data_IF_661866309824
#
_entry.id   IF_661866309824
#
_cell.length_a   1.000
_cell.length_b   1.000
_cell.length_c   1.000
_cell.angle_alpha   90.00
_cell.angle_beta   90.00
_cell.angle_gamma   90.00
#
_symmetry.space_group_name_H-M   'P 1'
#
loop_
_entity.id
_entity.type
_entity.pdbx_description
1 polymer ?
#
# COMPACT_ATOMS: atom_id res chain seq x y z
N UNK A 1 -34.24 -54.00 -22.75
CA UNK A 1 -33.62 -53.36 -21.39
C UNK A 1 -32.12 -52.62 -22.07
N UNK A 2 -32.58 -51.40 -22.74
CA UNK A 2 -31.71 -50.88 -23.29
C UNK A 2 -31.56 -49.16 -23.15
N UNK A 3 -31.84 -48.51 -21.96
CA UNK A 3 -31.85 -47.06 -21.46
C UNK A 3 -30.88 -46.66 -20.11
N UNK A 4 -29.55 -46.85 -21.02
CA UNK A 4 -28.11 -46.68 -20.50
C UNK A 4 -27.32 -45.94 -21.22
N UNK A 5 -27.26 -46.12 -22.22
CA UNK A 5 -26.17 -45.82 -23.21
C UNK A 5 -26.26 -44.24 -23.73
N UNK A 6 -27.33 -43.55 -23.85
CA UNK A 6 -27.73 -42.61 -23.97
C UNK A 6 -27.30 -41.28 -23.56
N UNK A 7 -27.31 -41.59 -21.69
CA UNK A 7 -26.97 -40.23 -21.11
C UNK A 7 -25.32 -40.50 -20.90
N UNK A 8 -24.36 -40.92 -21.41
CA UNK A 8 -22.50 -41.16 -20.93
C UNK A 8 -22.28 -39.86 -22.33
N UNK A 9 -22.65 -40.16 -23.31
CA UNK A 9 -22.55 -39.60 -24.97
C UNK A 9 -22.59 -37.83 -24.82
N UNK A 10 -23.37 -37.52 -23.52
CA UNK A 10 -23.72 -36.07 -23.54
C UNK A 10 -22.78 -35.59 -22.70
N UNK A 11 -22.52 -35.97 -22.24
CA UNK A 11 -21.78 -35.43 -21.02
C UNK A 11 -19.94 -34.90 -21.33
N UNK A 12 -19.64 -36.06 -22.48
CA UNK A 12 -18.36 -35.83 -23.14
C UNK A 12 -18.67 -34.12 -24.32
N UNK A 13 -19.52 -34.57 -25.22
CA UNK A 13 -19.56 -33.53 -25.76
C UNK A 13 -19.79 -31.91 -25.43
N UNK A 14 -20.64 -32.00 -24.14
CA UNK A 14 -20.36 -30.38 -23.54
C UNK A 14 -19.47 -29.67 -22.80
N UNK A 15 -18.41 -31.05 -22.38
CA UNK A 15 -16.78 -30.71 -21.76
C UNK A 15 -15.75 -30.48 -22.67
N UNK A 16 -15.90 -30.76 -24.32
CA UNK A 16 -15.18 -30.59 -25.29
C UNK A 16 -15.60 -28.75 -25.59
N UNK A 17 -16.87 -28.57 -26.00
CA UNK A 17 -17.31 -27.64 -26.58
C UNK A 17 -16.98 -26.69 -25.43
N UNK A 18 -17.25 -26.76 -23.93
CA UNK A 18 -16.36 -25.89 -23.16
C UNK A 18 -14.99 -25.60 -22.97
N UNK A 19 -14.08 -26.60 -23.45
CA UNK A 19 -12.66 -25.87 -23.26
C UNK A 19 -12.79 -25.85 -24.90
N UNK A 20 -13.44 -25.83 -26.01
CA UNK A 20 -13.14 -25.10 -27.12
C UNK A 20 -13.77 -23.75 -27.22
N UNK A 21 -15.31 -23.58 -26.41
CA UNK A 21 -15.46 -21.88 -26.16
C UNK A 21 -13.88 -21.27 -25.78
N UNK A 22 -13.13 -21.71 -24.95
CA UNK A 22 -11.71 -21.22 -24.22
C UNK A 22 -10.96 -20.71 -25.18
N UNK A 23 -11.09 -21.31 -26.18
CA UNK A 23 -9.81 -21.45 -27.21
C UNK A 23 -10.10 -20.51 -28.67
N UNK A 24 -11.23 -20.15 -28.41
CA UNK A 24 -12.13 -19.32 -29.59
C UNK A 24 -11.82 -17.86 -29.33
N UNK A 25 -11.76 -17.49 -28.11
CA UNK A 25 -11.47 -16.15 -28.03
C UNK A 25 -10.40 -15.48 -28.81
N UNK A 26 -10.48 -14.33 -29.50
CA UNK A 26 -10.06 -13.80 -30.42
C UNK A 26 -8.85 -13.21 -29.38
N UNK A 27 -7.45 -13.50 -29.76
CA UNK A 27 -6.75 -12.60 -29.24
C UNK A 27 -6.63 -11.32 -28.63
N UNK A 28 -7.20 -10.88 -27.25
CA UNK A 28 -6.80 -9.64 -27.09
C UNK A 28 -7.64 -8.96 -25.90
N UNK A 29 -6.43 -8.96 -25.05
CA UNK A 29 -6.55 -8.48 -23.04
C UNK A 29 -6.83 -10.10 -22.58
N UNK A 30 -5.82 -10.54 -22.44
CA UNK A 30 -5.32 -11.69 -21.33
C UNK A 30 -5.53 -10.35 -19.97
N UNK A 31 -6.20 -10.67 -19.07
CA UNK A 31 -6.68 -9.68 -17.90
C UNK A 31 -5.75 -10.66 -17.14
N UNK A 32 -4.61 -10.34 -16.78
CA UNK A 32 -4.30 -11.45 -15.63
C UNK A 32 -4.94 -11.27 -14.36
N UNK A 33 -6.06 -12.32 -14.08
CA UNK A 33 -6.55 -12.44 -13.16
C UNK A 33 -5.59 -12.61 -12.60
N UNK A 34 -5.22 -12.00 -11.02
CA UNK A 34 -4.21 -11.98 -9.85
C UNK A 34 -5.43 -13.41 -9.29
N UNK A 35 -4.61 -14.16 -8.78
CA UNK A 35 -5.75 -15.26 -7.89
C UNK A 35 -5.37 -14.31 -6.47
N UNK A 36 -6.24 -14.29 -5.76
CA UNK A 36 -6.30 -13.30 -4.46
C UNK A 36 -5.81 -14.78 -3.19
N UNK A 37 -5.43 -14.84 -2.82
CA UNK A 37 -5.01 -15.24 -1.30
C UNK A 37 -6.39 -16.16 -0.50
N UNK A 38 -7.47 -14.71 -0.77
CA UNK A 38 -8.40 -14.30 0.28
C UNK A 38 -9.75 -14.83 -0.68
N UNK A 39 -9.99 -15.69 -1.08
CA UNK A 39 -11.31 -15.72 -1.82
C UNK A 39 -12.68 -14.81 -1.73
N UNK A 40 -13.05 -14.46 -0.38
CA UNK A 40 -13.73 -13.97 0.02
C UNK A 40 -13.37 -12.77 0.07
N UNK A 41 -14.59 -11.89 -1.16
CA UNK A 41 -14.15 -10.35 -1.36
C UNK A 41 -14.78 -9.47 0.15
N UNK A 42 -15.73 -9.95 0.36
CA UNK A 42 -16.10 -9.22 1.76
C UNK A 42 -14.99 -8.75 2.80
N UNK A 43 -14.17 -10.13 3.07
CA UNK A 43 -13.56 -10.68 3.89
C UNK A 43 -12.36 -9.98 3.98
N UNK A 44 -11.92 -10.08 2.63
CA UNK A 44 -10.49 -9.17 1.76
C UNK A 44 -11.19 -7.78 2.32
N UNK A 45 -11.83 -6.94 1.94
CA UNK A 45 -12.31 -5.38 1.95
C UNK A 45 -11.80 -5.23 3.35
N UNK A 46 -13.03 -6.23 4.75
CA UNK A 46 -12.90 -5.69 5.90
C UNK A 46 -11.38 -5.70 6.56
N UNK A 47 -10.34 -6.82 6.11
CA UNK A 47 -9.05 -6.45 6.20
C UNK A 47 -8.38 -5.54 6.31
N UNK A 48 -8.78 -4.97 4.59
CA UNK A 48 -8.34 -3.87 3.88
C UNK A 48 -8.70 -2.81 4.85
N UNK A 49 -10.03 -2.23 5.45
CA UNK A 49 -10.77 -1.41 6.43
C UNK A 49 -9.73 -1.28 7.59
N UNK A 50 -9.70 -1.92 8.09
CA UNK A 50 -9.18 -2.55 9.58
C UNK A 50 -7.72 -1.93 9.37
N UNK A 51 -6.76 -2.75 8.95
CA UNK A 51 -5.65 -2.03 8.62
C UNK A 51 -5.15 -0.78 8.07
N UNK A 52 -5.87 -0.19 7.08
CA UNK A 52 -5.85 1.14 6.45
C UNK A 52 -6.19 1.90 8.24
N UNK A 53 -7.16 1.20 8.66
CA UNK A 53 -7.66 2.22 10.21
C UNK A 53 -6.17 2.34 10.94
N UNK A 54 -5.84 1.19 11.08
CA UNK A 54 -4.31 1.04 11.71
C UNK A 54 -3.41 2.04 11.31
N UNK A 55 -3.36 2.46 9.93
CA UNK A 55 -2.44 3.49 9.29
C UNK A 55 -2.26 4.63 9.57
N UNK A 56 -3.90 4.86 9.98
CA UNK A 56 -4.29 6.43 9.77
C UNK A 56 -4.00 6.57 11.16
N UNK A 57 -4.01 5.63 12.24
CA UNK A 57 -3.57 6.03 13.73
C UNK A 57 -2.01 5.76 13.72
N UNK A 58 -1.44 5.17 13.58
CA UNK A 58 0.10 5.68 13.31
C UNK A 58 0.91 6.58 12.48
N UNK A 59 -0.37 7.20 11.46
CA UNK A 59 0.34 8.66 10.83
C UNK A 59 -0.42 9.70 11.88
N UNK A 60 -1.22 9.39 12.60
CA UNK A 60 -1.62 10.33 13.64
C UNK A 60 -0.43 10.61 14.71
N UNK A 61 0.35 9.58 15.53
CA UNK A 61 1.07 9.46 15.93
C UNK A 61 2.63 10.55 15.53
N UNK A 62 2.43 11.23 14.59
CA UNK A 62 3.17 12.03 13.73
C UNK A 62 3.04 13.38 14.39
N UNK A 63 1.91 14.03 14.45
CA UNK A 63 1.78 14.81 15.22
C UNK A 63 2.27 15.52 16.62
N UNK A 64 2.20 14.38 17.76
CA UNK A 64 2.82 14.51 18.79
C UNK A 64 4.53 14.46 18.57
N UNK A 65 5.04 13.50 17.63
CA UNK A 65 6.05 13.48 17.66
C UNK A 65 6.89 14.81 17.03
N UNK A 66 6.82 15.43 15.72
CA UNK A 66 6.59 16.47 15.77
C UNK A 66 6.63 17.78 15.98
N UNK A 67 5.95 17.81 16.96
CA UNK A 67 5.41 18.63 18.25
C UNK A 67 6.86 18.79 19.01
N UNK A 68 7.33 17.69 19.62
CA UNK A 68 8.03 17.72 20.64
C UNK A 68 9.48 18.16 19.93
N UNK A 69 9.88 17.46 18.42
CA UNK A 69 10.69 17.56 17.69
C UNK A 69 11.04 19.33 17.63
N UNK A 70 10.20 20.18 17.10
CA UNK A 70 9.83 21.27 16.87
C UNK A 70 10.05 22.07 18.44
N UNK A 71 10.18 21.65 19.20
CA UNK A 71 10.57 21.86 20.62
C UNK A 71 11.90 21.90 21.19
N UNK A 72 12.36 20.52 20.87
CA UNK A 72 13.71 20.47 21.49
C UNK A 72 14.00 19.82 19.89
N UNK A 73 14.47 20.81 19.64
CA UNK A 73 15.61 20.44 18.09
C UNK A 73 16.93 19.84 18.36
N UNK A 74 17.41 18.40 17.86
CA UNK A 74 18.72 17.91 17.57
C UNK A 74 19.57 18.68 17.72
N UNK A 75 20.65 18.49 18.70
CA UNK A 75 22.21 19.25 18.71
C UNK A 75 22.68 19.19 16.72
N UNK A 76 22.70 18.20 16.15
CA UNK A 76 23.36 17.90 15.04
C UNK A 76 22.35 17.50 14.08
N UNK A 77 21.49 18.50 13.35
CA UNK A 77 20.52 17.60 12.51
C UNK A 77 20.89 17.02 11.53
N UNK A 78 21.34 16.69 10.86
CA UNK A 78 21.80 16.27 9.53
C UNK A 78 22.84 14.88 9.77
N UNK A 79 23.08 14.58 10.68
CA UNK A 79 23.99 13.36 11.26
C UNK A 79 22.80 12.50 12.38
N UNK A 80 22.08 13.53 12.73
CA UNK A 80 20.86 12.18 13.28
C UNK A 80 19.66 12.14 12.33
N UNK A 81 19.41 13.10 11.28
CA UNK A 81 18.44 12.60 10.55
C UNK A 81 19.20 11.73 9.46
N UNK A 82 20.48 11.61 8.98
CA UNK A 82 20.86 10.49 8.30
C UNK A 82 21.01 9.10 9.19
N UNK A 83 21.64 8.91 10.33
CA UNK A 83 21.38 7.76 11.01
C UNK A 83 20.03 7.25 11.77
N UNK A 84 19.14 7.94 11.97
CA UNK A 84 17.63 7.61 11.57
C UNK A 84 17.39 7.11 10.75
N UNK A 85 17.24 7.58 9.19
CA UNK A 85 16.91 6.68 7.99
C UNK A 85 17.80 5.61 7.82
N UNK A 86 18.82 5.62 8.37
CA UNK A 86 19.98 4.30 8.68
C UNK A 86 19.50 3.38 9.19
N UNK A 87 18.94 3.50 10.72
CA UNK A 87 18.63 2.70 11.59
C UNK A 87 17.11 2.24 10.93
N UNK A 88 16.24 3.16 10.45
CA UNK A 88 15.10 2.50 9.80
C UNK A 88 15.33 1.40 8.57
N UNK A 89 16.09 1.58 7.73
CA UNK A 89 16.65 0.66 6.76
C UNK A 89 16.95 -0.86 7.58
N UNK A 90 17.82 -0.57 8.33
CA UNK A 90 18.26 -1.97 9.28
C UNK A 90 17.19 -2.48 9.68
N UNK A 91 16.42 -1.40 10.97
CA UNK A 91 15.17 -2.65 11.47
C UNK A 91 14.25 -3.06 10.82
N UNK A 92 13.66 -2.12 9.30
CA UNK A 92 13.14 -3.09 8.49
C UNK A 92 13.50 -4.18 7.74
N UNK A 93 14.39 -4.34 7.69
CA UNK A 93 15.43 -4.86 7.17
C UNK A 93 15.39 -6.76 7.25
N UNK A 94 15.69 -6.00 9.05
CA UNK A 94 15.59 -7.20 10.36
C UNK A 94 14.16 -7.73 10.02
N UNK A 95 13.05 -6.73 10.54
CA UNK A 95 11.73 -7.50 10.44
C UNK A 95 11.57 -7.95 9.06
N UNK A 96 11.92 -7.70 7.70
CA UNK A 96 11.47 -8.06 6.72
C UNK A 96 12.43 -9.67 6.59
N UNK A 97 13.52 -9.88 6.98
CA UNK A 97 14.39 -11.52 6.98
C UNK A 97 13.77 -12.40 8.11
N UNK A 98 13.09 -11.67 9.71
CA UNK A 98 12.46 -12.86 9.96
C UNK A 98 10.75 -12.25 10.33
N UNK A 99 10.39 -12.19 9.20
CA UNK A 99 8.64 -12.75 8.87
C UNK A 99 7.80 -13.47 10.15
N UNK A 100 8.49 -15.11 9.95
CA UNK A 100 7.67 -16.23 10.57
C UNK A 100 7.55 -15.71 12.29
N UNK A 101 8.63 -14.82 13.04
CA UNK A 101 8.75 -14.39 14.30
C UNK A 101 7.62 -13.02 14.74
N UNK A 102 7.57 -12.41 13.56
CA UNK A 102 6.54 -11.41 13.99
C UNK A 102 5.35 -11.88 13.56
N UNK A 103 4.97 -12.79 13.50
CA UNK A 103 3.17 -12.94 12.63
C UNK A 103 2.70 -13.05 14.22
N UNK A 104 2.80 -14.11 15.19
CA UNK A 104 2.32 -14.65 16.77
C UNK A 104 2.13 -13.70 17.53
N UNK A 105 1.12 -13.40 17.98
CA UNK A 105 1.06 -12.14 19.49
C UNK A 105 2.13 -12.75 20.00
N UNK A 106 3.24 -12.04 21.14
CA UNK A 106 2.70 -10.15 21.22
C UNK A 106 3.35 -9.49 19.84
N UNK A 107 4.21 -10.42 19.40
CA UNK A 107 5.60 -10.11 18.84
C UNK A 107 5.00 -9.20 17.34
N UNK A 108 3.72 -9.09 16.81
CA UNK A 108 3.17 -8.30 15.37
C UNK A 108 2.99 -7.26 15.95
N UNK A 109 2.19 -7.09 17.29
CA UNK A 109 2.17 -5.65 18.06
C UNK A 109 3.50 -4.79 18.52
N UNK A 110 4.74 -5.88 18.94
CA UNK A 110 5.92 -5.59 18.97
C UNK A 110 6.07 -4.65 18.14
N UNK A 111 6.26 -4.95 16.91
CA UNK A 111 6.95 -4.63 15.33
C UNK A 111 5.39 -3.75 15.03
N UNK A 112 4.57 -3.75 15.05
CA UNK A 112 3.48 -2.62 14.63
C UNK A 112 4.04 -0.94 15.64
N UNK A 113 4.38 -1.05 16.87
CA UNK A 113 4.62 0.11 17.93
C UNK A 113 6.23 -0.35 17.46
N UNK A 114 6.97 -0.46 16.70
CA UNK A 114 8.28 0.05 16.27
C UNK A 114 8.20 0.49 15.40
N UNK A 115 7.79 0.12 14.42
CA UNK A 115 7.46 0.65 13.10
C UNK A 115 6.53 2.04 13.23
N UNK A 116 5.42 2.38 14.11
CA UNK A 116 5.05 3.38 14.55
C UNK A 116 6.02 4.65 14.80
N UNK A 117 6.52 4.26 16.27
CA UNK A 117 7.80 5.12 16.61
C UNK A 117 8.59 5.24 15.47
N UNK A 118 9.36 4.85 14.64
CA UNK A 118 10.35 4.70 13.28
C UNK A 118 10.01 5.67 12.50
N UNK A 119 8.62 5.17 12.02
CA UNK A 119 7.90 5.98 10.95
C UNK A 119 7.48 7.72 11.33
N UNK A 120 7.08 8.00 12.42
CA UNK A 120 6.46 8.91 12.99
C UNK A 120 7.34 9.79 13.91
N UNK A 121 8.72 9.33 13.43
CA UNK A 121 10.09 9.97 14.14
C UNK A 121 10.83 10.68 12.57
N UNK A 122 10.87 9.88 11.25
CA UNK A 122 11.20 10.16 10.29
C UNK A 122 10.21 11.16 9.51
N UNK A 123 9.00 11.15 9.75
CA UNK A 123 8.71 11.81 8.80
C UNK A 123 8.46 12.98 10.00
N UNK A 124 8.93 13.18 11.05
CA UNK A 124 8.89 14.44 11.55
C UNK A 124 10.51 15.04 11.13
N UNK A 125 11.50 14.23 11.57
CA UNK A 125 12.60 14.48 10.89
C UNK A 125 12.45 15.17 9.03
N UNK A 126 11.98 14.82 8.40
CA UNK A 126 11.35 14.81 6.90
C UNK A 126 10.97 16.27 7.22
N UNK A 127 9.99 16.59 7.99
CA UNK A 127 8.98 17.68 7.78
C UNK A 127 10.05 18.89 8.33
N UNK A 128 10.33 18.42 8.94
CA UNK A 128 11.50 19.86 9.92
C UNK A 128 12.72 19.93 8.76
N UNK A 129 12.88 19.43 7.88
CA UNK A 129 14.13 20.05 6.93
C UNK A 129 13.55 20.75 5.99
N UNK A 130 12.05 20.47 5.78
CA UNK A 130 10.97 21.11 4.18
C UNK A 130 10.70 22.53 4.70
N UNK A 131 10.20 22.52 6.02
CA UNK A 131 9.53 23.85 6.12
C UNK A 131 9.36 24.40 7.58
N UNK A 132 10.35 25.78 8.12
CA UNK A 132 9.94 26.06 9.28
C UNK A 132 8.40 26.82 9.74
N UNK A 133 7.64 26.94 8.67
CA UNK A 133 6.49 27.15 8.78
C UNK A 133 5.30 26.76 9.57
N UNK A 134 4.22 27.14 9.91
CA UNK A 134 3.17 26.55 10.99
C UNK A 134 2.46 25.89 9.95
N UNK A 135 2.30 25.47 8.86
CA UNK A 135 2.16 24.23 7.53
C UNK A 135 2.60 23.37 7.55
N UNK A 136 3.68 22.98 8.43
CA UNK A 136 4.32 21.96 8.62
C UNK A 136 3.38 20.46 9.09
N UNK A 137 2.64 20.88 9.77
CA UNK A 137 1.18 20.06 9.96
C UNK A 137 0.32 19.54 8.51
N UNK A 138 0.45 20.47 7.42
CA UNK A 138 -0.22 19.71 6.30
C UNK A 138 -0.04 18.10 5.84
N UNK A 139 1.54 18.03 5.55
CA UNK A 139 1.47 16.73 5.20
C UNK A 139 0.76 15.41 6.31
N UNK A 140 1.26 15.65 7.26
CA UNK A 140 0.75 14.31 8.25
C UNK A 140 -1.26 14.15 8.28
N UNK A 141 -1.77 15.43 7.83
CA UNK A 141 -3.00 15.56 8.15
C UNK A 141 -3.93 15.32 6.45
N UNK A 142 -3.11 15.64 5.38
CA UNK A 142 -3.32 15.08 4.05
C UNK A 142 -3.00 13.80 3.80
N UNK A 143 -2.09 12.95 4.54
CA UNK A 143 -1.76 11.59 4.36
C UNK A 143 -3.04 10.92 5.50
N UNK A 144 -3.10 11.43 6.26
CA UNK A 144 -4.73 10.57 7.00
C UNK A 144 -5.89 10.72 6.46
N UNK A 145 -5.94 11.93 5.38
CA UNK A 145 -7.15 12.33 4.63
C UNK A 145 -7.30 10.94 3.68
N UNK A 146 -6.17 11.22 3.32
CA UNK A 146 -5.70 10.80 1.67
C UNK A 146 -5.88 8.85 2.29
N UNK A 147 -5.93 8.34 3.22
CA UNK A 147 -5.73 7.03 3.88
C UNK A 147 -7.13 6.92 4.67
N UNK A 148 -7.83 7.86 4.73
CA UNK A 148 -9.41 7.86 5.37
C UNK A 148 -10.16 7.30 4.17
N UNK A 149 -9.81 8.29 3.01
CA UNK A 149 -10.39 8.12 1.76
C UNK A 149 -10.37 7.11 1.02
N UNK A 150 -9.32 5.93 1.33
CA UNK A 150 -9.02 5.11 0.68
C UNK A 150 -9.58 3.66 1.13
N UNK A 151 -9.67 3.85 3.03
CA UNK A 151 -10.30 3.22 3.54
C UNK A 151 -11.98 2.91 3.46
N UNK A 152 -12.63 4.32 3.36
CA UNK A 152 -13.56 4.10 3.17
C UNK A 152 -13.88 3.66 2.00
N UNK A 153 -13.23 3.96 0.93
CA UNK A 153 -13.77 3.47 -0.82
C UNK A 153 -13.03 2.01 -0.40
N UNK A 154 -12.51 1.38 0.19
CA UNK A 154 -12.40 0.36 -0.11
C UNK A 154 -13.31 -0.91 1.06
N UNK A 155 -14.39 -0.14 1.77
CA UNK A 155 -15.40 -0.87 2.57
C UNK A 155 -16.69 -0.66 2.06
N UNK A 156 -16.81 0.07 1.10
CA UNK A 156 -18.22 -0.15 -0.19
C UNK A 156 -17.68 -1.08 -1.03
N UNK A 157 -19.42 -1.97 -1.26
CA UNK A 157 -19.61 -2.98 -1.81
C UNK A 157 -19.75 -2.47 -3.74
N UNK A 158 -19.98 -1.67 -3.71
CA UNK A 158 -20.25 -1.45 -5.07
C UNK A 158 -19.78 -0.90 -6.04
N UNK A 159 -18.16 -1.07 -5.66
CA UNK A 159 -17.34 -0.50 -6.59
C UNK A 159 -16.15 -1.29 -6.27
N UNK A 160 -15.33 -2.11 -7.31
CA UNK A 160 -14.16 -3.08 -8.00
C UNK A 160 -13.12 -1.87 -7.14
N UNK A 161 -12.12 -2.43 -6.36
CA UNK A 161 -11.46 -1.46 -5.68
C UNK A 161 -9.95 -1.56 -6.66
N UNK A 162 -9.97 -0.88 -7.97
CA UNK A 162 -8.20 -1.00 -8.27
C UNK A 162 -7.36 0.26 -8.60
N UNK A 163 -6.00 -0.10 -8.51
CA UNK A 163 -5.03 0.84 -8.36
C UNK A 163 -5.26 2.17 -8.82
N UNK A 164 -5.74 2.25 -9.81
CA UNK A 164 -6.14 3.76 -10.94
C UNK A 164 -6.98 4.60 -9.92
N UNK A 165 -7.60 3.70 -9.86
CA UNK A 165 -9.10 4.29 -9.05
C UNK A 165 -8.71 4.62 -7.25
N UNK A 166 -7.70 4.12 -7.15
CA UNK A 166 -7.47 4.90 -5.38
C UNK A 166 -6.60 5.78 -6.09
N UNK A 167 -5.13 6.01 -6.99
CA UNK A 167 -4.26 6.76 -7.21
C UNK A 167 -5.39 8.34 -7.64
N UNK A 168 -6.58 7.87 -8.57
CA UNK A 168 -7.33 8.94 -8.68
C UNK A 168 -7.72 9.76 -6.64
N UNK A 169 -8.38 8.91 -6.44
CA UNK A 169 -9.09 9.00 -5.27
C UNK A 169 -7.92 10.28 -4.02
N UNK A 170 -6.96 9.51 -4.23
CA UNK A 170 -5.16 10.58 -3.79
C UNK A 170 -5.38 11.64 -3.96
N UNK A 171 -5.53 11.73 -5.45
CA UNK A 171 -5.25 12.99 -6.44
C UNK A 171 -6.19 13.94 -6.01
N UNK A 172 -7.76 13.38 -6.32
CA UNK A 172 -8.58 14.03 -5.59
C UNK A 172 -8.53 14.82 -4.25
N UNK A 173 -8.27 13.80 -3.39
CA UNK A 173 -7.86 14.49 -2.10
C UNK A 173 -7.00 15.72 -1.58
N UNK A 174 -5.78 15.43 -2.73
CA UNK A 174 -4.60 16.61 -2.62
C UNK A 174 -4.87 17.79 -3.45
N UNK A 175 -5.97 17.90 -4.45
CA UNK A 175 -6.38 18.79 -5.77
C UNK A 175 -7.33 19.59 -4.07
N UNK A 176 -7.91 19.14 -3.23
CA UNK A 176 -8.84 19.67 -2.56
C UNK A 176 -8.01 20.56 -1.74
N UNK A 177 -7.07 19.79 -1.29
CA UNK A 177 -6.33 20.33 -0.02
C UNK A 177 -5.13 22.10 -0.98
N UNK A 178 -5.32 21.35 -2.01
CA UNK A 178 -4.04 22.55 -2.79
C UNK A 178 -5.14 23.64 -3.33
N UNK A 179 -6.40 23.36 -4.10
CA UNK A 179 -7.53 24.86 -3.70
C UNK A 179 -7.48 25.36 -2.56
N UNK A 180 -7.52 25.15 -1.17
CA UNK A 180 -7.52 25.59 -0.10
C UNK A 180 -6.74 26.21 0.12
N UNK A 181 -5.47 25.83 -0.50
CA UNK A 181 -3.99 26.62 0.16
C UNK A 181 -4.37 27.39 -1.23
N UNK A 182 -4.45 27.20 -1.74
CA UNK A 182 -4.28 28.50 -2.98
C UNK A 182 -4.74 29.82 -2.75
N UNK A 183 -5.98 29.86 -2.34
CA UNK A 183 -7.07 30.95 -1.53
C UNK A 183 -6.24 31.10 0.00
N UNK A 184 -5.21 30.70 0.34
CA UNK A 184 -4.75 30.92 1.44
C UNK A 184 -3.18 31.72 1.26
N UNK A 185 -2.95 31.71 0.05
CA UNK A 185 -1.31 31.86 -0.32
C UNK A 185 0.04 30.63 -0.13
N UNK A 186 -0.71 29.55 0.47
CA UNK A 186 0.33 28.46 0.88
C UNK A 186 0.56 27.28 -0.19
N UNK A 187 -0.08 27.75 -1.24
CA UNK A 187 0.13 26.90 -2.28
C UNK A 187 2.09 26.21 -2.73
N UNK A 188 2.73 26.95 -1.94
CA UNK A 188 4.22 26.41 -2.16
C UNK A 188 4.37 25.24 -1.19
N UNK A 189 3.79 25.57 0.26
CA UNK A 189 3.81 24.65 1.46
C UNK A 189 3.56 23.20 0.78
N UNK A 190 1.98 23.04 0.54
CA UNK A 190 0.82 22.15 0.17
C UNK A 190 1.88 21.72 -0.85
N UNK A 191 2.62 22.14 -1.58
CA UNK A 191 3.48 21.20 -3.13
C UNK A 191 4.60 21.01 -2.27
N UNK A 192 5.79 21.37 -1.57
CA UNK A 192 6.25 20.40 -0.63
C UNK A 192 5.84 19.23 -0.09
N UNK A 193 4.72 19.04 0.43
CA UNK A 193 4.04 18.20 1.17
C UNK A 193 3.56 17.23 0.06
N UNK A 194 3.81 17.12 -0.86
CA UNK A 194 3.61 16.01 -2.42
C UNK A 194 3.87 14.73 -1.95
N UNK A 195 4.97 14.39 -1.37
CA UNK A 195 5.29 13.51 -0.90
C UNK A 195 4.56 12.24 0.12
N UNK A 196 3.36 12.88 0.74
CA UNK A 196 2.55 12.55 1.34
C UNK A 196 1.62 11.48 0.32
N UNK A 197 1.25 12.09 -0.77
CA UNK A 197 0.58 11.67 -2.05
C UNK A 197 1.80 10.43 -2.36
N UNK A 198 2.97 10.50 -2.39
CA UNK A 198 4.17 9.20 -2.77
C UNK A 198 3.35 7.97 -2.08
N UNK A 199 3.39 8.66 -0.73
CA UNK A 199 3.24 7.45 0.61
C UNK A 199 1.96 6.60 0.46
N UNK A 200 1.09 7.71 0.02
CA UNK A 200 -0.27 6.78 -0.07
C UNK A 200 -0.44 5.63 -0.97
N UNK A 201 0.16 6.18 -2.03
CA UNK A 201 0.13 5.43 -3.46
C UNK A 201 0.82 4.29 -3.02
N UNK A 202 2.06 4.05 -2.30
CA UNK A 202 3.29 3.09 -1.77
C UNK A 202 2.11 1.87 -1.34
N UNK A 203 1.12 2.53 -0.22
CA UNK A 203 0.23 1.68 0.86
C UNK A 203 -0.75 0.68 -0.26
N UNK A 204 -1.05 1.50 -0.88
CA UNK A 204 -2.05 0.95 -2.76
C UNK A 204 -1.13 -0.14 -2.84
N UNK A 205 -0.27 0.30 -3.70
CA UNK A 205 1.05 -0.78 -4.40
C UNK A 205 0.97 -2.19 -3.53
N UNK A 206 1.50 -1.95 -2.27
CA UNK A 206 1.65 -2.57 -1.20
C UNK A 206 0.48 -3.86 -0.91
N UNK A 207 -0.39 -3.15 -0.70
CA UNK A 207 -1.85 -3.74 -0.45
C UNK A 207 -2.15 -4.52 -1.37
N UNK A 208 -1.67 -3.86 -2.56
CA UNK A 208 -2.41 -5.02 -3.86
C UNK A 208 -1.21 -6.73 -3.72
N UNK A 209 0.36 -5.62 -3.79
CA UNK A 209 0.91 -7.20 -3.52
C UNK A 209 0.71 -8.24 -2.24
N UNK A 210 0.32 -7.55 -1.45
CA UNK A 210 -0.28 -8.19 0.04
C UNK A 210 -1.39 -9.03 -0.28
N UNK A 211 -2.17 -9.09 -1.69
CA UNK A 211 -3.38 -9.71 -1.03
C UNK A 211 -3.06 -10.70 -2.39
N UNK A 212 -2.21 -10.18 -3.41
CA UNK A 212 -2.51 -11.11 -5.05
C UNK A 212 -1.25 -12.25 -4.94
N UNK A 213 -0.72 -12.93 -3.94
CA UNK A 213 -0.09 -13.93 -3.55
C UNK A 213 1.00 -13.57 -4.38
N UNK A 214 1.92 -12.32 -5.00
CA UNK A 214 3.12 -12.40 -5.31
C UNK A 214 4.32 -11.76 -3.72
N UNK A 215 3.25 -12.08 -2.74
CA UNK A 215 4.06 -11.57 -1.54
C UNK A 215 4.68 -12.94 -1.33
N UNK A 216 5.68 -13.74 -0.31
CA UNK A 216 6.40 -14.51 -0.09
C UNK A 216 5.42 -15.42 1.18
N UNK A 217 4.21 -15.00 1.52
CA UNK A 217 3.85 -15.19 3.01
C UNK A 217 1.86 -14.98 2.95
N UNK A 218 1.36 -16.04 2.77
CA UNK A 218 -0.03 -15.92 2.78
C UNK A 218 -0.47 -15.15 3.98
N UNK A 219 -1.80 -13.86 4.05
CA UNK A 219 -2.24 -13.21 4.55
C UNK A 219 -3.59 -13.94 5.65
N UNK A 220 -3.68 -14.08 6.39
CA UNK A 220 -5.29 -14.42 7.12
C UNK A 220 -6.11 -13.74 7.49
N UNK A 221 -7.21 -13.89 6.82
CA UNK A 221 -8.28 -12.21 7.38
C UNK A 221 -8.57 -11.70 8.68
N UNK A 222 -8.03 -12.37 9.42
CA UNK A 222 -7.69 -11.79 10.73
C UNK A 222 -6.66 -10.92 10.91
N UNK A 223 -5.96 -11.16 10.53
CA UNK A 223 -4.08 -10.57 10.60
C UNK A 223 -4.21 -9.76 9.98
N UNK A 224 -4.89 -8.33 10.32
CA UNK A 224 -4.82 -7.45 10.10
C UNK A 224 -3.69 -6.44 11.18
N UNK A 225 -3.93 -6.78 12.04
CA UNK A 225 -2.08 -5.98 12.75
C UNK A 225 -0.95 -6.11 12.46
N UNK A 226 -0.58 -7.84 11.74
CA UNK A 226 0.28 -8.07 11.29
C UNK A 226 0.58 -7.29 9.35
N UNK A 227 -0.47 -7.08 8.76
CA UNK A 227 -0.49 -6.37 7.78
C UNK A 227 -0.51 -5.30 8.02
N UNK A 228 -1.03 -4.31 8.40
CA UNK A 228 -0.45 -3.40 9.16
C UNK A 228 1.15 -2.55 9.27
N UNK A 229 1.81 -3.90 9.82
CA UNK A 229 3.07 -3.41 10.11
C UNK A 229 4.32 -4.36 9.04
N UNK A 230 3.48 -4.99 8.13
CA UNK A 230 4.06 -5.76 7.08
C UNK A 230 4.40 -4.24 6.12
N UNK A 231 3.51 -3.72 5.75
CA UNK A 231 3.52 -2.24 5.02
C UNK A 231 4.99 -1.40 4.83
N UNK A 232 5.04 -1.54 6.41
CA UNK A 232 6.75 -0.58 6.76
C UNK A 232 7.94 -1.73 6.48
N UNK A 233 7.39 -2.75 6.96
CA UNK A 233 8.61 -3.85 6.72
C UNK A 233 8.88 -4.69 5.34
N UNK A 234 8.15 -4.24 4.61
CA UNK A 234 8.27 -4.76 3.23
C UNK A 234 9.13 -3.29 1.83
N UNK A 235 9.00 -2.06 2.49
CA UNK A 235 9.73 -0.76 2.37
C UNK A 235 11.27 -1.44 1.72
N UNK A 236 11.95 -2.44 2.23
CA UNK A 236 13.35 -2.26 1.90
C UNK A 236 13.07 -3.35 0.39
N UNK A 237 12.10 -4.23 0.64
CA UNK A 237 11.44 -5.47 -0.29
C UNK A 237 12.03 -4.01 -2.07
N UNK A 238 10.23 -2.96 -1.54
CA UNK A 238 10.37 -2.28 -2.98
C UNK A 238 11.42 -1.51 -2.99
N UNK A 239 12.43 -0.97 -2.29
CA UNK A 239 13.74 -0.40 -2.38
C UNK A 239 14.43 -1.22 -3.22
N UNK A 240 14.65 -2.23 -3.02
CA UNK A 240 15.76 -3.28 -3.65
C UNK A 240 15.44 -3.64 -5.54
N UNK A 241 14.02 -3.72 -5.52
CA UNK A 241 13.30 -4.05 -6.49
C UNK A 241 13.59 -2.31 -7.51
N UNK A 242 13.16 -1.47 -6.98
CA UNK A 242 13.53 -0.30 -8.08
C UNK A 242 15.36 -0.23 -8.00
N UNK A 243 15.30 0.08 -7.34
CA UNK A 243 17.28 -0.14 -7.61
C UNK A 243 17.74 -0.83 -8.58
N UNK A 244 17.03 -2.57 -8.37
CA UNK A 244 17.63 -3.74 -9.66
C UNK A 244 17.16 -2.89 -10.74
N UNK A 245 15.95 -2.63 -11.41
CA UNK A 245 15.63 -2.68 -12.09
C UNK A 245 15.96 -0.72 -13.06
N UNK A 246 16.56 0.29 -11.92
CA UNK A 246 17.31 1.21 -12.43
C UNK A 246 18.73 0.49 -12.71
N UNK A 247 19.23 0.03 -12.19
CA UNK A 247 21.08 -0.56 -12.11
C UNK A 247 20.53 -1.52 -13.61
N UNK A 248 19.55 -2.39 -13.96
CA UNK A 248 20.18 -3.22 -15.11
C UNK A 248 19.09 -2.22 -16.48
N UNK A 249 19.38 -1.26 -16.41
CA UNK A 249 19.16 -0.28 -17.35
C UNK A 249 17.29 -0.93 -18.07
N UNK A 250 16.86 -1.99 -17.56
CA UNK A 250 15.25 -1.78 -17.74
C UNK A 250 14.21 -1.07 -17.82
N UNK A 251 14.25 0.02 -18.20
CA UNK A 251 13.10 0.95 -18.16
C UNK A 251 12.36 0.73 -18.95
N UNK A 252 11.98 -0.08 -19.92
CA UNK A 252 11.18 -0.17 -20.76
C UNK A 252 10.26 -1.42 -20.13
N UNK A 253 10.87 -2.12 -19.23
CA UNK A 253 10.19 -3.29 -18.03
C UNK A 253 9.86 -2.72 -16.81
N UNK A 254 10.28 -1.49 -16.55
CA UNK A 254 10.39 -0.48 -15.44
C UNK A 254 8.71 0.25 -15.64
N UNK A 255 8.35 0.54 -16.94
CA UNK A 255 7.50 1.36 -17.42
C UNK A 255 6.15 0.41 -17.93
N UNK A 256 6.54 -0.65 -18.55
CA UNK A 256 5.13 -2.19 -18.44
C UNK A 256 4.68 -2.55 -17.24
N UNK A 257 5.93 -2.52 -16.01
CA UNK A 257 5.68 -3.06 -14.74
C UNK A 257 4.10 -1.53 -13.96
N UNK A 258 4.56 -0.23 -14.71
CA UNK A 258 4.30 0.77 -13.89
C UNK A 258 2.63 0.77 -14.68
N UNK A 259 2.48 0.30 -15.92
CA UNK A 259 1.51 0.40 -17.01
C UNK A 259 0.77 -0.78 -16.36
N UNK A 260 1.16 -1.71 -15.93
CA UNK A 260 0.39 -3.13 -15.35
C UNK A 260 0.05 -2.84 -13.91
N UNK A 261 0.58 -1.80 -13.34
CA UNK A 261 -0.03 -1.72 -11.86
C UNK A 261 -1.46 -0.57 -12.01
N UNK A 262 -1.23 0.39 -12.94
CA UNK A 262 -2.78 1.04 -12.94
C UNK A 262 -4.30 0.46 -13.28
N UNK A 263 -4.02 -1.16 -13.77
CA UNK A 263 -4.65 -1.58 -14.37
C UNK A 263 -5.18 -2.95 -12.89
N UNK A 264 -4.29 -3.47 -11.82
CA UNK A 264 -5.10 -4.30 -11.53
C UNK A 264 -5.85 -3.82 -10.16
N UNK A 265 -6.49 -5.03 -9.68
CA UNK A 265 -7.52 -4.92 -8.34
C UNK A 265 -6.79 -4.70 -7.64
N UNK A 266 -7.23 -4.56 -6.46
CA UNK A 266 -6.28 -3.99 -4.78
C UNK A 266 -7.24 -4.94 -3.68
N UNK A 267 -8.55 -4.77 -4.11
CA UNK A 267 -9.28 -5.97 -3.54
C UNK A 267 -10.53 -5.59 -3.55
#
# INVERSE_FOLDING_TARGET
MDTADTIVAEKSSIQDTAIQCELLLPQGHRQRTYVFDIADIRLRRRLVGRFYGLLVLQVACTLPCLRVMLAYPPPYPGAVVSFSYLMTLFLYTCFYMWRDWRRPAPYNYLVLLLSTATSSLNRSFYLMYLATSHWIYAYPIILMAELLALMLYSAQDRYRFTQARGILIIFLVFSMFSLMAYRLDLLLQIVYSMACTFEAWYVIYDTHLMLCGQHGYKIGAEEYVYAAGSIHCDIPRCFWRLLKMMILSKFVEAFRWIQGCFTTEVC
#
